data_IF_966597237921
#
_entry.id   IF_966597237921
#
_cell.length_a   1.000
_cell.length_b   1.000
_cell.length_c   1.000
_cell.angle_alpha   90.00
_cell.angle_beta   90.00
_cell.angle_gamma   90.00
#
_symmetry.space_group_name_H-M   'P 1'
#
loop_
_entity.id
_entity.type
_entity.pdbx_description
1 polymer ?
#
# COMPACT_ATOMS: atom_id res chain seq x y z
N UNK A 1 -17.93 19.75 -4.67
CA UNK A 1 -16.99 19.85 -3.25
C UNK A 1 -15.35 18.87 -3.71
N UNK A 2 -14.96 19.06 -2.89
CA UNK A 2 -13.59 18.20 -3.20
C UNK A 2 -13.64 17.28 -1.63
N UNK A 3 -14.10 15.83 -1.78
CA UNK A 3 -14.26 14.84 -0.45
C UNK A 3 -12.73 14.63 -0.33
N UNK A 4 -12.65 14.26 1.69
CA UNK A 4 -11.39 14.23 1.99
C UNK A 4 -11.74 12.77 3.09
N UNK A 5 -11.16 12.07 2.89
CA UNK A 5 -11.16 10.34 4.33
C UNK A 5 -10.59 10.81 5.13
N UNK A 6 -10.98 10.60 6.26
CA UNK A 6 -10.13 10.57 7.59
C UNK A 6 -9.95 8.81 7.96
N UNK A 7 -9.05 8.44 8.19
CA UNK A 7 -8.84 6.77 9.20
C UNK A 7 -7.95 7.76 10.00
N UNK A 8 -8.97 7.10 11.47
CA UNK A 8 -8.72 7.29 13.08
C UNK A 8 -8.05 6.01 13.10
N UNK A 9 -6.45 6.22 13.71
CA UNK A 9 -5.22 5.02 14.20
C UNK A 9 -5.61 5.27 15.81
N UNK A 10 -6.77 4.64 16.46
CA UNK A 10 -6.38 4.40 18.23
C UNK A 10 -6.82 6.18 18.81
N UNK A 11 -7.62 6.32 17.81
CA UNK A 11 -7.95 8.27 18.47
C UNK A 11 -9.06 7.97 18.68
N UNK A 12 -9.55 8.86 19.77
CA UNK A 12 -10.80 8.94 20.74
C UNK A 12 -11.85 9.44 19.77
N UNK A 13 -12.86 9.20 19.24
CA UNK A 13 -13.91 9.37 18.57
C UNK A 13 -14.31 10.86 18.20
N UNK A 14 -14.38 11.53 19.52
CA UNK A 14 -14.65 13.01 19.63
C UNK A 14 -13.42 14.15 18.71
N UNK A 15 -12.28 13.33 19.62
CA UNK A 15 -11.13 14.56 18.28
C UNK A 15 -11.14 14.29 16.96
N UNK A 16 -11.31 12.68 16.35
CA UNK A 16 -11.91 12.16 14.49
C UNK A 16 -12.98 13.24 14.08
N UNK A 17 -14.22 13.56 15.18
CA UNK A 17 -15.11 14.74 14.73
C UNK A 17 -14.74 15.72 14.83
N UNK A 18 -14.08 16.45 15.99
CA UNK A 18 -13.53 17.40 15.58
C UNK A 18 -12.44 17.85 14.76
N UNK A 19 -11.81 17.00 14.51
CA UNK A 19 -11.08 17.43 13.20
C UNK A 19 -11.89 17.58 11.85
N UNK A 20 -12.84 16.22 11.59
CA UNK A 20 -13.69 16.18 10.38
C UNK A 20 -14.60 17.37 10.51
N UNK A 21 -15.51 17.77 11.41
CA UNK A 21 -15.61 19.46 11.53
C UNK A 21 -14.88 20.45 10.99
N UNK A 22 -13.76 20.56 11.46
CA UNK A 22 -12.70 21.90 11.26
C UNK A 22 -12.25 21.76 9.51
N UNK A 23 -12.16 20.43 9.04
CA UNK A 23 -12.14 20.41 7.15
C UNK A 23 -13.16 20.90 6.67
N UNK A 24 -14.51 20.60 7.11
CA UNK A 24 -15.91 21.00 6.54
C UNK A 24 -15.95 22.64 6.70
N UNK A 25 -15.80 23.02 8.13
CA UNK A 25 -15.79 25.15 7.90
C UNK A 25 -14.62 25.55 6.59
N UNK A 26 -13.37 24.80 6.29
CA UNK A 26 -12.47 25.17 5.07
C UNK A 26 -13.27 24.93 4.03
N UNK A 27 -14.46 24.35 3.82
CA UNK A 27 -14.84 23.65 2.29
C UNK A 27 -14.80 22.56 2.24
N UNK A 28 -14.25 21.69 2.78
CA UNK A 28 -13.94 20.57 2.32
C UNK A 28 -15.27 19.46 2.86
N UNK A 29 -15.78 18.36 1.89
CA UNK A 29 -16.39 17.35 2.36
C UNK A 29 -15.77 16.13 2.89
N UNK A 30 -15.65 16.07 4.22
CA UNK A 30 -15.31 15.45 5.12
C UNK A 30 -15.46 14.16 5.76
N UNK A 31 -15.35 13.08 5.36
CA UNK A 31 -16.24 12.16 6.39
C UNK A 31 -14.72 10.84 6.68
N UNK A 32 -15.04 9.66 7.07
CA UNK A 32 -13.96 9.17 7.60
C UNK A 32 -14.49 8.02 8.78
N UNK A 33 -13.77 7.14 9.26
CA UNK A 33 -13.72 5.86 9.90
C UNK A 33 -12.82 5.86 11.08
N UNK A 34 -13.19 4.91 12.21
CA UNK A 34 -11.96 4.45 13.02
C UNK A 34 -11.15 3.13 12.41
N UNK A 35 -10.09 3.49 12.83
CA UNK A 35 -9.12 2.26 12.02
C UNK A 35 -9.28 0.80 12.52
N UNK A 36 -9.46 -0.38 11.77
CA UNK A 36 -9.48 -1.41 12.75
C UNK A 36 -7.94 -2.07 12.66
N UNK A 37 -7.60 -2.49 13.21
CA UNK A 37 -5.92 -3.23 12.78
C UNK A 37 -6.22 -4.83 13.16
N UNK A 38 -6.94 -5.40 12.30
CA UNK A 38 -7.75 -6.61 11.85
C UNK A 38 -6.67 -7.23 10.83
N UNK A 39 -5.78 -7.49 10.76
CA UNK A 39 -4.98 -8.24 9.31
C UNK A 39 -5.84 -9.52 9.12
N UNK A 40 -5.81 -10.18 10.32
CA UNK A 40 -6.56 -11.98 9.63
C UNK A 40 -7.62 -11.71 9.10
N UNK A 41 -8.45 -10.79 9.43
CA UNK A 41 -10.01 -10.58 8.94
C UNK A 41 -9.95 -9.35 7.40
N UNK A 42 -8.54 -8.49 7.09
CA UNK A 42 -8.40 -7.53 6.79
C UNK A 42 -9.79 -6.44 6.92
N UNK A 43 -10.24 -6.15 7.72
CA UNK A 43 -11.57 -5.49 8.60
C UNK A 43 -10.85 -3.80 8.02
N UNK A 44 -9.48 -3.86 7.61
CA UNK A 44 -9.09 -2.33 7.12
C UNK A 44 -9.71 -2.20 5.67
N UNK A 45 -9.52 -3.34 5.18
CA UNK A 45 -10.38 -3.01 3.32
C UNK A 45 -11.64 -2.10 3.26
N UNK A 46 -12.23 -2.07 4.46
CA UNK A 46 -13.76 -1.03 4.26
C UNK A 46 -13.70 0.19 3.80
N UNK A 47 -12.73 1.50 4.07
CA UNK A 47 -12.61 2.75 3.24
C UNK A 47 -12.23 2.25 1.63
N UNK A 48 -11.66 1.29 1.28
CA UNK A 48 -11.39 1.58 -0.01
C UNK A 48 -11.93 1.82 -1.24
N UNK A 49 -13.54 1.61 -1.31
CA UNK A 49 -14.82 1.96 -2.24
C UNK A 49 -14.14 3.65 -2.33
N UNK A 50 -14.26 3.83 -1.28
CA UNK A 50 -14.72 5.43 -1.15
C UNK A 50 -13.14 6.31 -0.73
N UNK A 51 -11.87 5.86 -0.88
CA UNK A 51 -10.55 6.25 -1.18
C UNK A 51 -10.30 5.85 -2.87
N UNK A 52 -11.03 5.03 -3.76
CA UNK A 52 -10.92 5.01 -4.65
C UNK A 52 -11.94 6.19 -5.67
N UNK A 53 -12.83 6.13 -4.83
CA UNK A 53 -13.78 7.41 -5.88
C UNK A 53 -13.24 8.71 -6.01
N UNK A 54 -13.73 9.24 -7.40
CA UNK A 54 -12.89 9.90 -8.22
C UNK A 54 -13.47 11.27 -7.34
N UNK A 55 -13.97 11.70 -6.43
CA UNK A 55 -14.26 12.99 -5.65
C UNK A 55 -13.35 13.08 -4.69
N UNK A 56 -13.21 11.95 -4.17
CA UNK A 56 -12.00 11.68 -3.12
C UNK A 56 -10.50 11.92 -3.52
N UNK A 57 -9.99 13.31 -2.84
CA UNK A 57 -9.20 14.03 -3.57
C UNK A 57 -7.55 13.88 -2.39
N UNK A 58 -8.61 13.56 -1.09
CA UNK A 58 -7.25 13.48 0.25
C UNK A 58 -7.35 12.49 0.63
N UNK A 59 -6.55 11.42 1.13
CA UNK A 59 -6.54 10.30 2.22
C UNK A 59 -5.68 11.25 3.53
N UNK A 60 -6.54 11.77 4.81
CA UNK A 60 -5.92 12.02 5.90
C UNK A 60 -5.68 10.57 6.88
N UNK A 61 -5.07 10.63 7.23
CA UNK A 61 -4.53 9.28 8.43
C UNK A 61 -4.21 10.02 9.67
N UNK A 62 -4.89 9.94 11.08
CA UNK A 62 -4.87 10.34 11.92
C UNK A 62 -4.32 9.45 13.19
N UNK A 63 -3.85 9.58 13.49
CA UNK A 63 -2.46 9.01 15.12
C UNK A 63 -1.94 9.68 16.02
N UNK A 64 -1.80 9.19 16.78
CA UNK A 64 -0.55 9.51 17.57
C UNK A 64 0.86 8.49 17.43
N UNK A 65 2.15 8.95 17.54
CA UNK A 65 2.89 8.04 17.26
C UNK A 65 3.29 6.78 17.52
N UNK A 66 2.72 6.11 18.66
CA UNK A 66 2.56 4.79 19.10
C UNK A 66 1.78 4.10 17.66
N UNK A 67 0.78 4.43 17.36
CA UNK A 67 -0.29 3.85 16.54
C UNK A 67 0.24 4.02 15.25
N UNK A 68 1.04 5.00 14.53
CA UNK A 68 2.01 5.26 13.21
C UNK A 68 3.33 4.10 13.34
N UNK A 69 3.59 3.65 14.25
CA UNK A 69 4.79 2.75 14.47
C UNK A 69 4.34 1.27 14.70
N UNK A 70 3.21 1.25 15.48
CA UNK A 70 2.71 -0.17 15.40
C UNK A 70 2.47 -1.51 14.21
N UNK A 71 3.25 -2.14 14.21
CA UNK A 71 3.13 -3.29 13.54
C UNK A 71 1.92 -3.65 12.50
N UNK A 72 0.63 -3.90 13.27
CA UNK A 72 -0.06 -4.14 12.51
C UNK A 72 -1.09 -3.19 12.08
N UNK A 73 -1.45 -1.81 12.44
CA UNK A 73 -1.67 -0.65 11.52
C UNK A 73 -0.72 -0.40 10.87
N UNK A 74 0.33 -0.21 10.94
CA UNK A 74 1.55 0.17 9.40
C UNK A 74 1.07 -1.27 8.38
N UNK A 75 1.27 -2.47 8.70
CA UNK A 75 1.05 -3.39 7.71
C UNK A 75 0.19 -3.55 7.05
N UNK A 76 -1.79 -3.10 7.57
CA UNK A 76 -2.86 -2.66 7.32
C UNK A 76 -2.75 -1.34 6.17
N UNK A 77 -2.47 -0.63 6.99
CA UNK A 77 -2.26 1.13 5.77
C UNK A 77 -1.45 0.90 4.35
N UNK A 78 -0.38 -0.15 4.68
CA UNK A 78 0.66 0.19 3.34
C UNK A 78 0.27 -0.86 2.70
N UNK A 79 -0.99 -1.98 2.84
CA UNK A 79 -1.66 -2.62 2.16
C UNK A 79 -3.00 -1.83 0.98
N UNK A 80 -3.65 -1.08 2.19
CA UNK A 80 -4.62 -0.40 1.81
C UNK A 80 -3.77 0.38 0.48
N UNK A 81 -3.12 1.37 0.74
CA UNK A 81 -1.93 2.14 0.08
C UNK A 81 -1.90 1.87 -1.45
N UNK A 82 -1.52 0.66 -1.47
CA UNK A 82 -0.76 0.01 -2.59
C UNK A 82 -2.15 -0.25 -3.31
N UNK A 83 -3.48 -0.90 -2.51
CA UNK A 83 -4.71 -1.12 -3.59
C UNK A 83 -5.18 -0.10 -4.11
N UNK A 84 -5.37 1.16 -3.44
CA UNK A 84 -5.87 2.54 -4.08
C UNK A 84 -5.18 2.77 -4.92
N UNK A 85 -3.74 2.90 -4.66
CA UNK A 85 -3.03 3.48 -5.57
C UNK A 85 -2.86 2.94 -7.60
N UNK A 86 -2.89 1.19 -7.14
CA UNK A 86 -3.08 0.52 -8.58
C UNK A 86 -4.75 0.71 -8.94
N UNK A 87 -5.55 0.96 -8.66
CA UNK A 87 -6.56 1.18 -8.99
C UNK A 87 -6.91 2.54 -9.04
N UNK A 88 -6.40 3.62 -8.58
CA UNK A 88 -6.87 4.85 -8.79
C UNK A 88 -5.89 5.48 -10.58
N UNK A 89 -6.47 5.97 -11.31
CA UNK A 89 -5.69 6.20 -12.61
C UNK A 89 -5.18 7.99 -11.94
N UNK A 90 -5.25 8.50 -11.04
CA UNK A 90 -4.62 9.79 -10.56
C UNK A 90 -3.93 9.52 -9.10
N UNK A 91 -2.82 9.59 -8.94
CA UNK A 91 -2.31 9.18 -7.24
C UNK A 91 -3.33 9.99 -6.38
N UNK A 92 -3.58 9.57 -5.30
CA UNK A 92 -4.40 10.23 -4.03
C UNK A 92 -3.56 10.39 -2.86
N UNK A 93 -3.33 12.28 -2.50
CA UNK A 93 -2.27 12.65 -1.84
C UNK A 93 -2.63 11.72 -0.24
N UNK A 94 -1.70 11.59 0.41
CA UNK A 94 -1.67 11.07 1.94
C UNK A 94 -1.16 11.77 2.62
N UNK A 95 -2.13 12.84 3.78
CA UNK A 95 -1.71 13.28 4.81
C UNK A 95 -1.65 12.38 6.10
N UNK A 96 -0.48 12.57 7.14
CA UNK A 96 -0.28 11.73 8.38
C UNK A 96 -0.74 13.11 9.17
N UNK A 97 -1.90 12.89 9.97
CA UNK A 97 -2.07 14.30 11.16
C UNK A 97 -1.90 13.49 12.45
N UNK A 98 -0.75 13.52 12.84
CA UNK A 98 -0.15 13.20 14.16
C UNK A 98 -0.65 13.80 15.17
N UNK A 99 -1.43 13.04 16.11
CA UNK A 99 -1.81 14.24 17.26
C UNK A 99 -0.56 14.14 18.57
N UNK A 100 0.35 13.19 18.49
CA UNK A 100 1.30 13.55 20.09
C UNK A 100 2.38 12.90 19.53
N UNK A 101 3.73 13.10 20.28
CA UNK A 101 4.50 12.28 20.28
C UNK A 101 5.93 13.33 19.10
N UNK A 102 7.33 12.84 18.98
CA UNK A 102 8.08 13.02 18.62
C UNK A 102 7.98 13.48 16.82
N UNK A 103 7.67 14.41 16.17
CA UNK A 103 7.54 14.57 14.71
C UNK A 103 7.92 13.17 13.75
N UNK A 104 6.89 11.90 13.22
CA UNK A 104 7.24 11.41 12.13
C UNK A 104 7.99 12.13 11.04
N UNK A 105 9.06 11.09 10.89
CA UNK A 105 10.17 11.80 9.41
C UNK A 105 9.56 10.57 8.26
N UNK A 106 9.78 10.53 6.91
CA UNK A 106 9.63 10.08 5.89
C UNK A 106 10.42 8.51 5.91
N UNK A 107 11.36 8.18 6.76
CA UNK A 107 12.24 7.32 7.21
C UNK A 107 11.25 6.26 7.82
N UNK A 108 10.50 6.91 9.13
CA UNK A 108 9.42 6.10 10.26
C UNK A 108 8.41 5.50 9.20
N UNK A 109 7.88 5.93 8.21
CA UNK A 109 7.05 5.43 7.25
C UNK A 109 7.27 4.03 6.18
N UNK A 110 6.49 3.58 6.35
CA UNK A 110 6.59 2.56 5.48
C UNK A 110 6.63 2.61 3.84
N UNK A 111 7.50 1.98 3.15
CA UNK A 111 7.71 2.34 1.36
C UNK A 111 6.27 3.20 0.63
N UNK A 112 5.14 2.29 0.96
CA UNK A 112 4.06 2.88 0.50
C UNK A 112 3.83 4.07 0.79
N UNK A 113 3.49 4.71 1.67
CA UNK A 113 3.28 5.67 2.62
C UNK A 113 4.74 6.98 2.61
N UNK A 114 5.86 6.73 2.13
CA UNK A 114 6.97 7.46 2.58
C UNK A 114 7.05 9.04 1.62
N UNK A 115 6.37 8.80 0.82
CA UNK A 115 5.77 10.43 0.06
C UNK A 115 4.65 11.09 0.64
N UNK A 116 4.08 10.71 1.67
CA UNK A 116 3.06 11.24 2.75
C UNK A 116 3.47 12.20 3.29
N UNK A 117 2.61 13.63 3.39
CA UNK A 117 3.12 14.81 4.33
C UNK A 117 2.96 14.58 5.72
N UNK A 118 3.59 14.70 7.01
CA UNK A 118 3.19 14.38 8.17
C UNK A 118 3.22 16.06 8.47
N UNK A 119 1.99 16.10 9.68
CA UNK A 119 1.10 17.54 9.67
C UNK A 119 0.91 17.01 11.28
N UNK A 120 1.03 18.03 12.22
CA UNK A 120 0.28 18.09 13.42
C UNK A 120 -0.84 18.40 13.36
N UNK A 121 -1.74 17.71 13.78
CA UNK A 121 -3.30 17.49 13.87
C UNK A 121 -3.91 18.66 15.02
N UNK A 122 -2.60 19.08 16.02
CA UNK A 122 -3.36 20.69 16.60
C UNK A 122 -3.06 21.68 15.90
N UNK A 123 -2.03 22.00 14.98
CA UNK A 123 -1.58 23.08 14.26
C UNK A 123 -3.01 23.78 13.28
N UNK A 124 -2.85 25.20 14.43
CA UNK A 124 -4.12 26.00 13.56
C UNK A 124 -4.16 26.04 11.98
N UNK A 125 -2.80 25.89 11.70
CA UNK A 125 -2.83 25.69 9.81
C UNK A 125 -3.53 24.59 9.37
N UNK A 126 -3.47 23.40 9.88
CA UNK A 126 -3.21 22.07 9.35
C UNK A 126 -4.86 22.04 8.84
N UNK A 127 -6.00 22.05 8.72
CA UNK A 127 -7.35 22.36 8.11
C UNK A 127 -6.90 23.01 6.28
N UNK A 128 -6.05 24.44 6.41
CA UNK A 128 -5.37 25.08 5.10
C UNK A 128 -4.84 24.51 4.52
N UNK A 129 -3.78 23.97 4.82
CA UNK A 129 -2.99 22.73 4.50
C UNK A 129 -3.44 21.74 3.93
N UNK A 130 -4.49 21.16 4.48
CA UNK A 130 -5.80 20.16 3.72
C UNK A 130 -5.92 20.38 2.61
N UNK A 131 -6.57 21.58 2.61
CA UNK A 131 -7.69 22.35 1.30
C UNK A 131 -6.20 22.61 0.41
N UNK A 132 -5.46 22.71 0.46
CA UNK A 132 -3.96 23.25 -0.01
C UNK A 132 -3.76 22.01 -0.95
N UNK A 133 -3.55 20.90 -0.10
CA UNK A 133 -3.01 19.17 -0.42
C UNK A 133 -4.68 18.79 -1.58
N UNK A 134 -5.78 18.96 -0.57
CA UNK A 134 -6.91 18.29 -1.66
C UNK A 134 -7.09 18.91 -3.43
N UNK A 135 -6.56 20.03 -3.41
CA UNK A 135 -6.29 20.57 -4.71
C UNK A 135 -5.11 20.43 -5.28
N UNK A 136 -3.94 20.15 -4.48
CA UNK A 136 -2.75 19.68 -5.81
C UNK A 136 -2.73 18.74 -6.56
N UNK A 137 -2.19 19.33 -7.35
CA UNK A 137 -2.01 17.80 -8.52
C UNK A 137 -0.69 16.96 -7.82
N UNK A 138 -0.75 15.85 -8.10
CA UNK A 138 -0.03 15.07 -7.43
C UNK A 138 0.99 15.11 -9.07
N UNK A 139 2.62 15.29 -8.68
CA UNK A 139 3.13 14.61 -9.53
C UNK A 139 3.27 13.42 -10.89
N UNK A 140 3.06 13.39 -11.41
CA UNK A 140 3.37 11.93 -12.76
C UNK A 140 4.74 11.12 -12.80
N UNK A 141 4.64 10.49 -11.80
CA UNK A 141 6.23 9.71 -11.95
C UNK A 141 5.94 8.57 -12.22
N UNK A 142 6.91 8.40 -13.56
CA UNK A 142 7.05 7.06 -13.88
C UNK A 142 7.61 5.87 -12.84
N UNK A 143 6.44 4.93 -12.82
CA UNK A 143 6.80 3.67 -11.13
C UNK A 143 7.86 3.23 -12.57
N UNK A 144 8.50 2.08 -11.65
CA UNK A 144 9.47 0.99 -12.63
C UNK A 144 8.38 -0.10 -12.89
N UNK A 145 7.74 -0.04 -11.65
CA UNK A 145 6.74 -1.48 -11.34
C UNK A 145 5.14 -0.96 -10.88
N UNK A 146 3.98 -2.01 -11.34
CA UNK A 146 2.77 -1.85 -10.70
C UNK A 146 2.79 -3.00 -9.44
N UNK A 147 2.21 -2.62 -8.80
CA UNK A 147 2.14 -3.39 -7.62
C UNK A 147 0.67 -3.41 -6.93
N UNK A 148 -0.02 -4.46 -6.73
CA UNK A 148 -1.56 -4.05 -6.02
C UNK A 148 -1.86 -5.53 -5.18
N UNK A 149 -2.15 -4.98 -3.95
CA UNK A 149 -2.87 -5.88 -2.98
C UNK A 149 -4.39 -6.27 -3.45
N UNK A 150 -4.81 -7.46 -4.57
CA UNK A 150 -5.92 -7.38 -4.73
C UNK A 150 -6.97 -8.51 -4.06
N UNK A 151 -6.17 -9.28 -2.76
CA UNK A 151 -7.59 -10.35 -1.74
C UNK A 151 -8.42 -9.63 -0.99
N UNK A 152 -8.98 -10.29 -0.39
CA UNK A 152 -10.31 -10.09 -0.11
C UNK A 152 -10.59 -10.87 0.91
N UNK A 153 -11.23 -10.81 2.36
CA UNK A 153 -11.57 -12.08 3.31
C UNK A 153 -11.85 -12.98 2.86
N UNK A 154 -12.38 -13.59 1.58
CA UNK A 154 -12.44 -14.80 1.11
C UNK A 154 -11.29 -15.49 0.42
N UNK A 155 -10.60 -14.73 0.34
CA UNK A 155 -9.85 -15.44 -1.20
C UNK A 155 -8.42 -14.92 -0.53
N UNK A 156 -8.56 -14.49 0.82
CA UNK A 156 -7.10 -14.28 1.07
C UNK A 156 -6.32 -13.06 0.17
N UNK A 157 -4.99 -12.97 0.74
CA UNK A 157 -4.16 -12.08 0.32
C UNK A 157 -3.55 -12.71 -0.59
N UNK A 158 -3.88 -11.50 -1.78
CA UNK A 158 -3.23 -11.70 -3.35
C UNK A 158 -2.39 -10.48 -3.76
N UNK A 159 -0.83 -10.45 -4.19
CA UNK A 159 -0.39 -9.44 -4.43
C UNK A 159 -0.13 -9.86 -6.13
N UNK A 160 -0.88 -8.68 -7.24
CA UNK A 160 -0.09 -8.87 -8.40
C UNK A 160 0.60 -7.96 -8.89
N UNK A 161 1.63 -8.43 -9.60
CA UNK A 161 3.28 -8.12 -9.71
C UNK A 161 3.76 -7.54 -11.38
N UNK A 162 3.71 -6.37 -12.04
CA UNK A 162 4.12 -5.98 -12.98
C UNK A 162 5.48 -5.37 -13.54
N UNK A 163 5.70 -5.10 -14.10
CA UNK A 163 6.81 -4.09 -14.97
C UNK A 163 5.70 -3.11 -15.47
N UNK A 164 6.05 -1.84 -15.42
CA UNK A 164 5.31 -0.38 -16.20
C UNK A 164 5.43 -0.40 -17.95
N UNK A 165 6.62 -0.80 -18.31
CA UNK A 165 7.04 -0.60 -19.30
C UNK A 165 8.04 -2.09 -19.77
N UNK A 166 9.48 -2.11 -19.81
CA UNK A 166 9.73 -3.55 -20.33
C UNK A 166 9.56 -4.87 -19.90
N UNK A 167 8.51 -6.02 -20.69
CA UNK A 167 8.81 -6.85 -20.07
C UNK A 167 9.62 -7.59 -19.32
N UNK A 168 9.58 -8.44 -18.32
CA UNK A 168 10.19 -9.45 -17.40
C UNK A 168 10.43 -10.73 -18.09
N UNK A 169 11.78 -11.50 -18.67
CA UNK A 169 11.50 -12.51 -19.18
C UNK A 169 11.01 -14.00 -17.89
N UNK A 170 10.51 -13.40 -16.50
CA UNK A 170 10.42 -14.12 -16.02
C UNK A 170 10.61 -13.34 -14.56
N UNK A 171 10.13 -13.51 -13.20
CA UNK A 171 9.40 -12.61 -11.67
C UNK A 171 10.35 -13.96 -10.84
N UNK A 172 10.96 -13.22 -9.91
CA UNK A 172 11.17 -13.77 -8.29
C UNK A 172 10.12 -12.98 -7.55
N UNK A 173 9.72 -13.55 -6.78
CA UNK A 173 9.17 -12.64 -5.62
C UNK A 173 9.19 -13.34 -4.12
N UNK A 174 9.68 -12.54 -2.95
CA UNK A 174 9.92 -12.82 -1.87
C UNK A 174 9.48 -12.48 -0.83
N UNK A 175 9.16 -13.02 0.48
CA UNK A 175 8.95 -12.84 1.64
C UNK A 175 10.07 -12.76 2.44
N UNK A 176 10.19 -11.81 3.62
CA UNK A 176 10.95 -11.72 5.04
C UNK A 176 10.29 -13.08 5.86
N UNK A 177 8.99 -12.49 5.85
CA UNK A 177 8.03 -13.59 6.96
C UNK A 177 6.78 -13.75 6.36
N UNK A 178 6.28 -14.63 7.00
CA UNK A 178 4.73 -15.34 6.64
C UNK A 178 5.34 -16.82 5.49
N UNK A 179 4.15 -16.98 4.54
CA UNK A 179 4.34 -17.79 3.69
C UNK A 179 3.77 -17.70 2.41
N UNK A 180 4.88 -17.48 0.99
CA UNK A 180 3.80 -17.88 0.10
C UNK A 180 3.05 -19.03 -0.21
N UNK A 181 1.78 -19.09 -0.42
CA UNK A 181 0.92 -20.41 -0.78
C UNK A 181 0.78 -20.90 -2.19
N UNK A 182 0.54 -19.78 -2.76
CA UNK A 182 -0.21 -19.80 -4.32
C UNK A 182 0.87 -18.97 -5.23
N UNK A 183 0.72 -19.21 -6.32
CA UNK A 183 1.73 -18.36 -8.11
C UNK A 183 0.65 -18.72 -9.27
N UNK A 184 0.76 -17.75 -9.79
CA UNK A 184 -0.17 -17.56 -10.78
C UNK A 184 0.66 -16.25 -11.80
N UNK A 185 0.07 -16.97 -13.33
CA UNK A 185 0.33 -15.84 -13.93
C UNK A 185 -0.65 -15.35 -14.70
N UNK A 186 -1.23 -14.35 -15.40
CA UNK A 186 -2.57 -14.05 -15.88
C UNK A 186 -2.58 -12.65 -16.52
N UNK A 187 -3.68 -12.44 -16.89
CA UNK A 187 -3.86 -10.91 -17.45
C UNK A 187 -3.85 -10.17 -16.53
N UNK A 188 -3.48 -8.72 -16.47
CA UNK A 188 -3.31 -7.81 -15.55
C UNK A 188 -4.43 -7.54 -14.90
N UNK A 189 -5.02 -7.08 -13.40
CA UNK A 189 -6.20 -6.19 -12.94
C UNK A 189 -6.73 -7.49 -12.06
N UNK A 190 -6.67 -9.07 -12.14
CA UNK A 190 -7.76 -9.71 -12.36
C UNK A 190 -7.04 -10.93 -11.54
N UNK A 191 -7.25 -11.84 -10.77
CA UNK A 191 -7.25 -13.27 -10.24
C UNK A 191 -7.20 -14.01 -11.19
N UNK A 192 -6.41 -14.76 -12.12
CA UNK A 192 -6.71 -15.55 -13.30
C UNK A 192 -7.37 -16.79 -12.76
N UNK A 193 -8.16 -17.10 -13.98
CA UNK A 193 -9.17 -18.51 -13.58
C UNK A 193 -8.26 -19.93 -13.67
N UNK A 194 -7.58 -19.41 -14.55
CA UNK A 194 -6.56 -20.45 -14.90
C UNK A 194 -5.63 -19.98 -15.31
N UNK A 195 -4.07 -21.27 -15.33
CA UNK A 195 -2.45 -20.56 -14.91
C UNK A 195 -1.52 -21.91 -15.52
N UNK A 196 -0.65 -21.35 -16.42
CA UNK A 196 0.39 -21.96 -16.98
C UNK A 196 1.57 -21.65 -16.59
N UNK A 197 2.35 -22.26 -15.59
CA UNK A 197 3.66 -21.95 -14.75
C UNK A 197 4.61 -22.39 -15.83
N UNK A 198 5.46 -21.73 -15.96
CA UNK A 198 6.77 -21.97 -17.19
C UNK A 198 7.92 -22.06 -15.62
N UNK A 199 8.37 -22.93 -15.93
CA UNK A 199 9.65 -23.34 -15.17
C UNK A 199 9.22 -22.63 -13.43
N UNK A 200 8.62 -23.28 -13.01
CA UNK A 200 7.86 -22.71 -11.68
C UNK A 200 9.04 -23.61 -10.34
N UNK A 201 9.60 -22.51 -9.52
CA UNK A 201 10.33 -22.64 -8.83
C UNK A 201 10.06 -21.94 -7.24
N UNK A 202 9.67 -22.76 -6.10
CA UNK A 202 9.20 -22.90 -4.58
C UNK A 202 10.22 -22.86 -3.76
N UNK A 203 10.21 -22.55 -2.93
CA UNK A 203 10.95 -22.00 -1.69
C UNK A 203 12.06 -21.83 -2.12
N UNK A 204 12.58 -20.92 -2.57
CA UNK A 204 14.32 -20.29 -2.53
C UNK A 204 14.81 -19.77 -1.93
N UNK A 205 15.81 -19.57 -1.39
CA UNK A 205 16.39 -18.70 -0.22
C UNK A 205 17.18 -17.86 -0.64
N UNK A 206 17.02 -16.49 -0.53
CA UNK A 206 17.64 -15.31 -0.80
C UNK A 206 17.93 -14.70 -0.19
N UNK A 207 19.24 -13.77 0.39
CA UNK A 207 19.82 -12.80 1.10
C UNK A 207 19.85 -11.32 0.28
N UNK A 208 19.37 -10.70 0.48
CA UNK A 208 19.28 -9.09 0.23
C UNK A 208 19.17 -8.44 1.09
N UNK A 209 20.18 -7.26 1.27
CA UNK A 209 20.72 -6.27 2.59
C UNK A 209 20.31 -6.96 3.51
N UNK A 210 21.48 -8.09 3.96
CA UNK A 210 21.55 -8.77 4.49
C UNK A 210 20.21 -9.41 6.20
N UNK A 211 19.28 -9.29 4.72
CA UNK A 211 17.70 -10.06 5.48
C UNK A 211 17.38 -11.23 4.56
N UNK A 212 16.79 -12.42 5.08
CA UNK A 212 16.62 -13.90 4.13
C UNK A 212 15.34 -13.22 3.77
N UNK A 213 15.06 -13.91 2.83
CA UNK A 213 13.75 -14.35 2.16
C UNK A 213 13.79 -15.83 1.91
N UNK A 214 12.28 -15.97 1.54
CA UNK A 214 11.61 -17.51 0.71
C UNK A 214 10.76 -16.45 0.16
N UNK A 215 11.22 -17.19 -1.47
CA UNK A 215 10.95 -16.28 -3.11
C UNK A 215 10.46 -18.01 -3.29
N UNK A 216 9.53 -17.08 -4.38
CA UNK A 216 9.06 -18.90 -5.54
C UNK A 216 9.22 -17.62 -6.53
N UNK A 217 9.34 -18.31 -7.69
CA UNK A 217 9.69 -18.05 -9.28
C UNK A 217 8.96 -18.51 -10.45
N UNK A 218 9.17 -17.69 -11.47
CA UNK A 218 8.37 -18.61 -12.69
C UNK A 218 9.06 -17.73 -13.93
N UNK A 219 9.50 -18.46 -14.92
CA UNK A 219 10.09 -18.02 -16.21
C UNK A 219 8.58 -17.70 -17.39
N UNK A 220 7.65 -17.12 -16.53
CA UNK A 220 6.46 -16.72 -17.69
C UNK A 220 7.27 -15.05 -18.38
N UNK A 221 6.71 -14.63 -19.58
CA UNK A 221 7.34 -13.41 -19.19
C UNK A 221 5.53 -12.57 -18.92
N UNK A 222 6.78 -11.58 -18.15
CA UNK A 222 5.80 -10.73 -17.03
C UNK A 222 5.49 -9.27 -18.18
N UNK A 223 4.53 -8.96 -18.37
CA UNK A 223 4.19 -7.55 -19.20
C UNK A 223 3.55 -6.52 -18.97
N UNK A 224 3.40 -5.34 -19.13
CA UNK A 224 2.10 -4.60 -18.89
C UNK A 224 0.86 -5.24 -19.12
N UNK A 225 0.83 -6.34 -19.47
CA UNK A 225 -0.75 -6.57 -19.89
C UNK A 225 -0.77 -8.25 -19.37
N UNK A 226 0.06 -8.77 -19.14
CA UNK A 226 0.38 -9.80 -18.38
C UNK A 226 1.10 -9.65 -17.17
N UNK A 227 0.14 -10.69 -15.54
CA UNK A 227 1.00 -10.18 -14.47
C UNK A 227 1.36 -11.44 -13.90
N UNK A 228 2.02 -11.45 -12.40
CA UNK A 228 2.12 -12.11 -11.54
C UNK A 228 1.61 -12.31 -10.48
N UNK A 229 0.81 -12.66 -9.95
CA UNK A 229 -0.27 -13.27 -8.43
C UNK A 229 0.07 -13.97 -7.97
N UNK A 230 0.61 -13.42 -6.43
CA UNK A 230 1.01 -14.77 -5.54
C UNK A 230 0.26 -14.61 -4.29
N UNK A 231 -0.36 -15.30 -3.81
CA UNK A 231 -0.98 -15.60 -2.43
C UNK A 231 0.06 -15.60 -1.27
N UNK A 232 -0.25 -14.44 -0.66
CA UNK A 232 0.48 -14.89 0.84
C UNK A 232 0.07 -15.14 2.36
N UNK A 233 0.12 -15.31 2.92
CA UNK A 233 -0.33 -15.85 4.16
C UNK A 233 0.39 -15.49 5.47
N UNK A 234 0.04 -14.51 6.60
CA UNK A 234 0.42 -13.81 7.43
C UNK A 234 1.22 -12.49 7.18
N UNK A 235 1.85 -12.03 7.83
CA UNK A 235 2.24 -10.40 7.65
C UNK A 235 3.73 -9.96 7.11
N UNK A 236 3.85 -10.10 6.08
CA UNK A 236 5.24 -10.43 5.87
C UNK A 236 5.35 -8.61 5.95
N UNK A 237 7.10 -8.66 6.84
CA UNK A 237 7.83 -7.00 7.04
C UNK A 237 7.88 -6.42 5.55
N UNK A 238 8.23 -7.10 4.73
CA UNK A 238 8.89 -6.66 3.44
C UNK A 238 8.58 -7.63 2.56
N UNK A 239 8.42 -7.29 0.83
CA UNK A 239 8.28 -7.62 -0.13
C UNK A 239 9.40 -7.52 -0.78
N UNK A 240 10.00 -8.54 -1.57
CA UNK A 240 11.23 -8.73 -2.54
C UNK A 240 10.71 -8.92 -4.08
N UNK A 241 10.65 -8.43 -4.97
CA UNK A 241 10.59 -9.28 -6.51
C UNK A 241 11.08 -7.94 -7.66
N UNK A 242 11.56 -8.70 -8.35
CA UNK A 242 12.56 -8.46 -9.68
C UNK A 242 12.25 -9.11 -10.89
N UNK A 243 12.92 -9.24 -11.91
CA UNK A 243 12.97 -9.59 -12.88
C UNK A 243 13.51 -11.05 -12.50
N UNK A 244 13.23 -12.53 -13.55
CA UNK A 244 13.73 -13.93 -12.98
C UNK A 244 15.06 -13.52 -14.13
N UNK A 245 16.61 -13.66 -13.72
CA UNK A 245 17.59 -13.53 -13.95
C UNK A 245 18.30 -14.92 -13.40
N UNK A 246 19.21 -15.67 -13.94
CA UNK A 246 20.48 -16.53 -13.71
C UNK A 246 21.60 -15.63 -13.08
N UNK A 247 21.69 -14.17 -13.40
CA UNK A 247 22.76 -13.49 -12.91
C UNK A 247 22.66 -13.21 -11.90
N UNK A 248 23.82 -12.67 -10.74
CA UNK A 248 23.77 -12.11 -9.82
C UNK A 248 23.32 -10.49 -9.36
N UNK A 249 23.51 -10.19 -10.66
CA UNK A 249 23.41 -8.33 -10.50
C UNK A 249 21.94 -8.25 -11.64
N UNK A 250 20.96 -8.67 -10.44
CA UNK A 250 19.47 -8.09 -11.01
C UNK A 250 18.91 -7.31 -9.88
N UNK A 251 18.16 -6.67 -10.65
CA UNK A 251 17.38 -5.20 -9.54
C UNK A 251 16.36 -6.11 -9.45
N UNK A 252 16.28 -5.73 -8.00
CA UNK A 252 15.41 -6.26 -7.09
C UNK A 252 14.70 -4.93 -6.23
N UNK A 253 13.33 -5.15 -6.17
CA UNK A 253 12.25 -4.03 -5.56
C UNK A 253 11.79 -4.62 -3.75
N UNK A 254 12.65 -3.91 -3.07
CA UNK A 254 11.99 -4.30 -1.92
C UNK A 254 10.84 -3.26 -1.84
N UNK A 255 9.85 -3.42 -0.96
CA UNK A 255 8.42 -2.89 -0.32
C UNK A 255 8.33 -3.01 1.15
N UNK A 256 9.39 -2.12 1.93
CA UNK A 256 8.61 -2.76 3.20
C UNK A 256 7.32 -2.06 4.02
N UNK A 257 6.52 -2.84 4.22
CA UNK A 257 5.21 -3.02 4.61
C UNK A 257 5.12 -2.52 6.29
N UNK A 258 6.42 -2.73 6.96
CA UNK A 258 6.18 -2.42 8.19
C UNK A 258 7.99 -2.49 8.97
#
# INVERSE_FOLDING_TARGET
MKAVWLSALNVAEHEAQAMLHKMKTYGLEASGHQWQADNQNMSWMGPKAELCHSQCALWAIMGNREAFLGADIRYGVSLLSLSVRAERRVPLPVVMLQTDGDPLTAADLPTPLQGAVVLPAADAGTPAKLVAKAHAKAPDLPAAYHVNMVGDPQLGQWFEVRPTRDAWPGIIFGVDSGEIRFQAVGPAGELPKTSTLNYAMQGLKIQFNAKDFTAWAVRNEISTEAAYFVKVEGTPATLLFGPFSEDSATEMYPIQLV
#
